data_IF_824243769011
#
_entry.id   IF_824243769011
#
_cell.length_a   1.000
_cell.length_b   1.000
_cell.length_c   1.000
_cell.angle_alpha   90.00
_cell.angle_beta   90.00
_cell.angle_gamma   90.00
#
_symmetry.space_group_name_H-M   'P 1'
#
loop_
_entity.id
_entity.type
_entity.pdbx_description
1 polymer ?
#
# COMPACT_ATOMS: atom_id res chain seq x y z
N UNK A 1 -17.79 4.35 17.98
CA UNK A 1 -18.68 2.50 17.64
C UNK A 1 -18.33 2.66 16.00
N UNK A 2 -18.23 1.20 15.81
CA UNK A 2 -17.68 0.94 14.35
C UNK A 2 -19.25 0.25 13.67
N UNK A 3 -19.53 1.04 12.35
CA UNK A 3 -20.81 0.95 11.76
C UNK A 3 -20.39 -0.09 10.94
N UNK A 4 -21.79 -1.15 10.77
CA UNK A 4 -21.06 -2.38 9.56
C UNK A 4 -22.54 -2.13 8.49
N UNK A 5 -22.32 -2.15 7.25
CA UNK A 5 -22.91 -1.79 6.49
C UNK A 5 -22.77 -3.47 5.13
N UNK A 6 -24.34 -3.38 4.87
CA UNK A 6 -23.14 -4.11 3.74
C UNK A 6 -23.09 -3.76 2.30
N UNK A 7 -21.81 -4.18 1.95
CA UNK A 7 -21.25 -3.49 0.71
C UNK A 7 -21.30 -4.14 -0.69
N UNK A 8 -21.81 -5.46 -0.67
CA UNK A 8 -21.94 -6.05 -2.24
C UNK A 8 -22.50 -7.56 -1.82
N UNK A 9 -22.08 -8.78 -2.52
CA UNK A 9 -21.78 -10.24 -2.90
C UNK A 9 -20.57 -10.02 -3.72
N UNK A 10 -19.94 -11.00 -3.30
CA UNK A 10 -18.48 -11.92 -3.79
C UNK A 10 -18.50 -12.78 -3.81
N UNK A 11 -18.70 -13.51 -4.97
CA UNK A 11 -18.42 -15.37 -5.25
C UNK A 11 -19.87 -15.94 -4.34
N UNK A 12 -21.01 -15.33 -4.44
CA UNK A 12 -22.16 -15.94 -3.26
C UNK A 12 -21.97 -15.58 -1.91
N UNK A 13 -20.87 -15.09 -1.21
CA UNK A 13 -20.75 -14.35 -0.14
C UNK A 13 -21.40 -12.85 0.11
N UNK A 14 -22.07 -12.35 1.16
CA UNK A 14 -22.02 -10.78 1.45
C UNK A 14 -21.21 -10.46 2.04
N UNK A 15 -20.42 -9.75 1.49
CA UNK A 15 -19.58 -8.85 2.01
C UNK A 15 -19.66 -7.32 2.30
N UNK A 16 -18.85 -7.23 3.68
CA UNK A 16 -19.53 -6.13 4.82
C UNK A 16 -18.46 -5.09 4.11
N UNK A 17 -19.05 -3.67 4.91
CA UNK A 17 -17.97 -3.03 4.83
C UNK A 17 -18.08 -2.35 6.40
N UNK A 18 -16.97 -1.58 7.14
CA UNK A 18 -16.91 -1.34 8.43
C UNK A 18 -16.49 0.36 8.66
N UNK A 19 -17.21 1.31 8.99
CA UNK A 19 -16.73 2.61 9.04
C UNK A 19 -16.52 2.72 10.44
N UNK A 20 -15.18 3.12 10.60
CA UNK A 20 -14.47 3.63 11.66
C UNK A 20 -14.75 5.07 11.79
N UNK A 21 -14.81 5.71 12.84
CA UNK A 21 -15.03 7.27 12.78
C UNK A 21 -14.47 8.15 14.47
N UNK A 22 -13.66 9.31 14.14
CA UNK A 22 -13.77 10.53 14.89
C UNK A 22 -13.34 11.12 14.70
N UNK A 23 -12.03 12.27 14.75
CA UNK A 23 -12.47 13.22 13.44
C UNK A 23 -12.66 13.42 12.24
N UNK A 24 -11.59 12.16 11.66
CA UNK A 24 -11.95 11.00 10.38
C UNK A 24 -12.74 10.33 10.62
N UNK A 25 -13.08 9.68 9.54
CA UNK A 25 -13.88 8.78 9.24
C UNK A 25 -13.03 7.85 8.08
N UNK A 26 -12.89 6.40 8.18
CA UNK A 26 -12.51 5.79 7.39
C UNK A 26 -13.68 4.23 7.18
N UNK A 27 -13.87 3.66 5.74
CA UNK A 27 -14.25 2.30 5.89
C UNK A 27 -13.61 1.45 5.35
N UNK A 28 -13.88 0.70 5.79
CA UNK A 28 -12.82 -1.19 5.13
C UNK A 28 -13.54 -2.08 4.98
N UNK A 29 -13.75 -2.54 3.70
CA UNK A 29 -14.44 -3.87 3.47
C UNK A 29 -13.51 -4.78 3.90
N UNK A 30 -13.98 -5.88 4.28
CA UNK A 30 -13.66 -7.21 4.54
C UNK A 30 -13.17 -8.66 3.41
N UNK A 31 -13.49 -7.94 1.87
CA UNK A 31 -12.77 -8.14 1.36
C UNK A 31 -11.52 -7.70 1.37
N UNK A 32 -10.54 -7.93 1.23
CA UNK A 32 -9.23 -7.82 0.97
C UNK A 32 -8.41 -6.65 1.81
N UNK A 33 -9.49 -6.88 2.93
CA UNK A 33 -8.90 -5.52 4.18
C UNK A 33 -9.02 -4.09 3.62
N UNK A 34 -9.90 -3.77 2.79
CA UNK A 34 -9.75 -2.74 1.83
C UNK A 34 -10.22 -1.51 2.02
N UNK A 35 -9.49 -0.29 2.42
CA UNK A 35 -9.79 0.99 2.30
C UNK A 35 -10.47 1.68 0.92
N UNK A 36 -12.24 1.49 1.57
CA UNK A 36 -12.90 2.18 -0.11
C UNK A 36 -13.21 3.25 0.19
N UNK A 37 -12.80 3.49 1.45
CA UNK A 37 -13.20 5.26 1.85
C UNK A 37 -12.26 6.20 2.35
N UNK A 38 -12.12 7.74 2.67
CA UNK A 38 -11.00 8.00 3.78
C UNK A 38 -11.76 9.64 4.08
N UNK A 39 -12.55 10.11 4.75
CA UNK A 39 -13.41 11.04 5.04
C UNK A 39 -12.20 11.80 5.81
N UNK A 40 -11.51 12.84 5.59
CA UNK A 40 -11.05 13.93 6.21
C UNK A 40 -11.22 15.58 5.87
N UNK A 41 -11.51 16.17 7.21
CA UNK A 41 -12.11 17.72 6.90
C UNK A 41 -10.81 18.56 6.38
N UNK A 42 -11.37 19.20 4.88
CA UNK A 42 -10.01 20.10 4.64
C UNK A 42 -10.31 21.31 5.75
N UNK A 43 -9.58 22.72 5.10
CA UNK A 43 -9.54 23.96 5.45
C UNK A 43 -10.31 24.55 6.01
N UNK A 44 -11.99 24.45 5.66
CA UNK A 44 -13.18 24.88 5.37
C UNK A 44 -13.89 24.08 6.81
N UNK A 45 -13.54 23.06 6.82
CA UNK A 45 -14.35 22.02 7.62
C UNK A 45 -14.63 20.92 7.09
N UNK A 46 -14.91 21.04 5.85
CA UNK A 46 -15.73 20.22 4.47
C UNK A 46 -15.17 18.96 5.28
N UNK A 47 -15.81 17.50 4.99
CA UNK A 47 -15.67 15.86 4.73
C UNK A 47 -15.17 15.78 3.42
N UNK A 48 -13.36 15.76 2.54
CA UNK A 48 -13.14 15.51 1.67
C UNK A 48 -12.73 13.79 1.77
N UNK A 49 -12.97 12.66 0.89
CA UNK A 49 -13.10 11.80 0.76
C UNK A 49 -11.39 11.70 -0.14
N UNK A 50 -10.52 11.50 0.39
CA UNK A 50 -9.17 11.30 -0.02
C UNK A 50 -8.75 9.82 -0.61
N UNK A 51 -9.53 8.95 -0.60
CA UNK A 51 -8.96 7.65 -0.89
C UNK A 51 -9.58 7.36 -1.92
N UNK A 52 -9.26 6.67 -3.44
CA UNK A 52 -9.29 5.88 -4.61
C UNK A 52 -10.20 5.08 -4.07
N UNK A 53 -11.38 4.70 -4.60
CA UNK A 53 -12.17 3.21 -4.54
C UNK A 53 -12.89 2.86 -5.23
N UNK A 54 -12.94 1.51 -5.55
CA UNK A 54 -14.47 1.20 -5.85
C UNK A 54 -15.70 1.21 -5.63
N UNK A 55 -16.96 0.61 -6.09
CA UNK A 55 -18.22 0.81 -5.37
C UNK A 55 -18.64 -0.50 -5.15
N UNK A 56 -17.98 -1.52 -5.96
CA UNK A 56 -18.75 -2.62 -5.57
C UNK A 56 -17.29 -3.93 -5.08
N UNK A 57 -17.60 -4.83 -4.30
CA UNK A 57 -16.31 -6.30 -4.33
C UNK A 57 -15.73 -6.79 -5.23
N UNK A 58 -17.07 -6.93 -6.47
CA UNK A 58 -16.40 -7.66 -7.35
C UNK A 58 -15.00 -6.26 -8.94
N UNK A 59 -15.28 -5.19 -8.27
CA UNK A 59 -14.62 -3.97 -9.32
C UNK A 59 -13.00 -4.33 -8.25
N UNK A 60 -13.30 -3.71 -6.96
CA UNK A 60 -12.28 -4.26 -6.20
C UNK A 60 -10.93 -4.86 -6.29
N UNK A 61 -11.24 -6.27 -6.36
CA UNK A 61 -10.90 -6.89 -6.84
C UNK A 61 -10.21 -7.70 -8.42
N UNK A 62 -11.43 -6.95 -9.11
CA UNK A 62 -11.05 -7.54 -10.63
C UNK A 62 -9.97 -6.86 -11.31
N UNK A 63 -9.72 -6.62 -12.61
CA UNK A 63 -8.78 -6.20 -13.51
C UNK A 63 -8.54 -4.80 -13.17
N UNK A 64 -9.85 -4.04 -13.16
CA UNK A 64 -10.09 -2.70 -12.51
C UNK A 64 -9.71 -1.93 -11.39
N UNK A 65 -9.63 -2.95 -10.35
CA UNK A 65 -9.12 -2.50 -9.06
C UNK A 65 -7.65 -2.30 -8.52
N UNK A 66 -7.20 -2.40 -9.38
CA UNK A 66 -5.59 -2.61 -9.32
C UNK A 66 -4.92 -2.25 -8.01
N UNK A 67 -5.05 -2.77 -7.07
CA UNK A 67 -5.34 -2.81 -6.35
C UNK A 67 -5.62 -2.14 -4.76
N UNK A 68 -6.76 -1.10 -5.66
CA UNK A 68 -6.91 -0.01 -4.86
C UNK A 68 -7.12 -0.10 -3.50
N UNK A 69 -6.63 0.23 -2.54
CA UNK A 69 -6.74 0.65 -1.26
C UNK A 69 -7.06 -0.73 -0.20
N UNK A 70 -6.85 -1.84 -1.30
CA UNK A 70 -6.17 -3.36 -0.40
C UNK A 70 -5.06 -3.28 0.59
N UNK A 71 -5.10 -4.67 1.21
CA UNK A 71 -4.34 -5.16 1.33
C UNK A 71 -3.30 -5.94 0.40
N UNK A 72 -2.03 -6.08 0.60
CA UNK A 72 -1.07 -7.15 -0.58
C UNK A 72 -0.34 -7.65 0.37
N UNK A 73 -0.05 -8.80 -0.63
CA UNK A 73 0.64 -9.97 0.69
C UNK A 73 0.20 -11.19 -0.42
N UNK A 74 1.20 -12.03 0.26
CA UNK A 74 2.09 -12.38 1.51
C UNK A 74 3.07 -11.92 1.26
N UNK A 75 3.94 -11.03 0.55
CA UNK A 75 4.58 -10.03 -0.16
C UNK A 75 4.37 -9.33 -0.50
N UNK A 76 4.25 -7.96 -0.57
CA UNK A 76 3.83 -7.03 -1.06
C UNK A 76 5.12 -6.34 -2.05
N UNK A 77 5.24 -6.04 -3.55
CA UNK A 77 5.89 -5.71 -4.11
C UNK A 77 6.42 -6.77 -4.82
N UNK A 78 7.65 -6.56 -5.16
CA UNK A 78 7.45 -7.57 -6.51
C UNK A 78 9.03 -8.79 -5.91
N UNK A 79 8.81 -9.63 -6.54
CA UNK A 79 9.94 -11.15 -6.24
C UNK A 79 10.16 -11.49 -7.56
N UNK A 80 11.57 -10.97 -8.27
CA UNK A 80 12.14 -11.44 -9.17
C UNK A 80 11.80 -12.60 -9.89
N UNK A 81 11.66 -12.56 -11.22
CA UNK A 81 11.16 -13.86 -11.93
C UNK A 81 10.04 -15.03 -10.74
N UNK A 82 9.71 -14.94 -9.87
CA UNK A 82 8.78 -15.43 -8.99
C UNK A 82 9.87 -16.77 -8.35
N UNK A 83 10.81 -16.06 -8.34
CA UNK A 83 11.81 -17.46 -7.18
C UNK A 83 12.93 -16.68 -6.61
N UNK A 84 13.32 -17.20 -5.00
CA UNK A 84 13.78 -17.07 -4.23
C UNK A 84 14.59 -19.02 -3.62
N UNK A 85 15.11 -18.82 -3.10
CA UNK A 85 16.22 -19.33 -2.19
C UNK A 85 15.70 -19.05 -0.85
N UNK A 86 14.82 -20.23 0.26
CA UNK A 86 15.28 -19.95 1.85
C UNK A 86 15.42 -21.51 2.58
N UNK A 87 16.49 -21.24 3.26
CA UNK A 87 17.33 -22.36 4.01
C UNK A 87 17.50 -23.35 2.94
N UNK A 88 18.01 -23.12 2.03
CA UNK A 88 18.83 -23.90 1.00
C UNK A 88 17.84 -24.65 0.05
N UNK A 89 16.46 -24.43 -0.07
CA UNK A 89 15.10 -24.68 -0.52
C UNK A 89 14.88 -23.62 -1.56
N UNK A 90 14.50 -24.12 -2.86
CA UNK A 90 14.51 -23.33 -4.13
C UNK A 90 12.63 -23.33 -4.40
N UNK A 91 12.04 -21.60 -4.22
CA UNK A 91 10.99 -21.85 -4.19
C UNK A 91 10.33 -20.99 -5.71
N UNK A 92 9.02 -21.49 -6.15
CA UNK A 92 9.00 -20.60 -7.29
C UNK A 92 7.48 -20.29 -7.55
N UNK A 93 6.97 -19.30 -7.57
CA UNK A 93 5.98 -18.07 -7.21
C UNK A 93 5.41 -18.06 -8.59
N UNK A 94 3.99 -17.17 -8.49
CA UNK A 94 2.97 -17.40 -9.48
C UNK A 94 3.51 -16.30 -10.36
N UNK A 95 3.97 -15.76 -11.60
CA UNK A 95 4.00 -14.28 -12.41
C UNK A 95 2.99 -14.05 -12.90
N UNK A 96 2.25 -12.86 -11.94
CA UNK A 96 1.15 -12.34 -12.24
C UNK A 96 1.28 -10.89 -12.76
N UNK A 97 2.90 -10.54 -12.92
CA UNK A 97 3.33 -9.69 -13.31
C UNK A 97 4.47 -9.73 -14.28
N UNK A 98 3.78 -9.74 -15.47
CA UNK A 98 5.53 -9.89 -16.68
C UNK A 98 5.74 -11.37 -16.43
N UNK A 99 7.58 -11.30 -16.04
CA UNK A 99 8.19 -12.23 -15.42
C UNK A 99 8.15 -12.24 -14.20
N UNK A 100 7.59 -11.15 -13.31
CA UNK A 100 8.01 -11.80 -11.90
C UNK A 100 6.40 -11.62 -11.29
N UNK A 101 7.13 -12.14 -10.00
CA UNK A 101 5.86 -12.51 -9.00
C UNK A 101 5.11 -10.52 -8.31
N UNK A 102 4.21 -10.37 -7.99
CA UNK A 102 3.34 -9.09 -7.66
C UNK A 102 2.47 -9.12 -6.50
N UNK A 103 2.88 -8.49 -5.23
CA UNK A 103 1.62 -8.86 -4.30
C UNK A 103 0.93 -9.46 -4.04
N UNK A 104 2.13 -10.87 -3.92
CA UNK A 104 1.37 -12.18 -3.30
C UNK A 104 0.78 -12.64 -4.23
N UNK A 105 0.29 -12.66 -5.83
CA UNK A 105 0.07 -13.34 -6.82
C UNK A 105 -1.41 -13.14 -7.08
N UNK A 106 -1.69 -13.94 -7.95
CA UNK A 106 -3.12 -13.65 -8.76
C UNK A 106 -4.36 -13.83 -7.09
N UNK A 107 -3.93 -14.86 -6.39
CA UNK A 107 -5.02 -14.76 -5.57
C UNK A 107 -4.25 -14.44 -4.14
N UNK A 108 -3.60 -12.95 -4.18
CA UNK A 108 -2.98 -12.88 -2.59
C UNK A 108 -4.28 -12.55 -1.72
N UNK A 109 -3.37 -11.60 -0.41
CA UNK A 109 -4.31 -11.26 0.13
C UNK A 109 -5.66 -10.26 -0.07
N UNK A 110 -5.22 -9.44 -1.22
CA UNK A 110 -6.30 -8.71 -1.85
C UNK A 110 -7.66 -9.38 -2.03
N UNK A 111 -7.56 -10.70 -2.36
CA UNK A 111 -8.98 -11.48 -2.79
C UNK A 111 -9.42 -12.15 -1.46
N UNK A 112 -8.60 -11.95 -0.44
CA UNK A 112 -9.00 -13.18 0.78
C UNK A 112 -10.19 -12.32 1.49
N UNK A 113 -11.54 -12.76 1.75
CA UNK A 113 -12.56 -12.47 2.44
C UNK A 113 -12.13 -12.64 4.44
N UNK A 114 -12.16 -12.03 4.39
CA UNK A 114 -11.27 -11.87 6.31
C UNK A 114 -12.28 -11.91 6.63
N UNK A 115 -12.38 -12.59 8.43
CA UNK A 115 -12.83 -12.88 9.43
C UNK A 115 -12.67 -11.66 10.14
N UNK A 116 -13.93 -10.85 10.95
CA UNK A 116 -14.10 -9.98 11.43
C UNK A 116 -14.20 -9.87 12.83
N UNK A 117 -13.52 -9.24 13.71
CA UNK A 117 -13.92 -8.64 14.98
C UNK A 117 -13.47 -7.55 15.67
N UNK A 118 -14.83 -7.07 16.03
CA UNK A 118 -14.39 -5.98 16.77
C UNK A 118 -13.86 -5.77 18.18
N UNK A 119 -12.98 -5.06 18.73
CA UNK A 119 -12.24 -5.11 19.61
C UNK A 119 -12.39 -3.81 20.59
N UNK A 120 -13.12 -3.09 21.01
CA UNK A 120 -12.97 -1.62 21.33
C UNK A 120 -13.51 -0.53 20.23
N UNK A 121 -12.57 0.03 19.84
CA UNK A 121 -12.32 0.98 18.94
C UNK A 121 -11.39 0.64 18.07
N UNK A 122 -10.94 -0.52 17.86
CA UNK A 122 -10.31 -1.50 16.73
C UNK A 122 -10.73 -2.35 16.22
N UNK A 123 -10.95 -2.20 14.53
CA UNK A 123 -11.63 -3.47 13.87
C UNK A 123 -10.48 -4.00 13.66
N UNK A 124 -10.63 -5.41 14.15
CA UNK A 124 -9.09 -6.81 13.76
C UNK A 124 -9.92 -7.67 12.62
N UNK A 125 -8.77 -8.15 11.71
CA UNK A 125 -9.31 -8.68 10.01
C UNK A 125 -8.60 -9.94 10.17
N UNK A 126 -8.94 -11.12 10.46
CA UNK A 126 -7.96 -12.71 10.58
C UNK A 126 -8.07 -13.32 9.24
N UNK A 127 -7.35 -13.50 8.36
CA UNK A 127 -6.99 -14.71 7.23
C UNK A 127 -5.94 -15.70 7.94
N UNK A 128 -5.73 -16.49 6.85
CA UNK A 128 -4.99 -17.49 7.17
C UNK A 128 -4.65 -17.32 5.13
N UNK A 129 -3.21 -17.39 5.28
CA UNK A 129 -2.52 -18.07 3.87
C UNK A 129 -2.08 -19.17 4.23
N UNK A 130 -2.35 -20.62 3.62
CA UNK A 130 -2.02 -21.67 3.55
C UNK A 130 -0.47 -21.90 2.88
N UNK A 131 -0.17 -23.16 3.45
CA UNK A 131 1.07 -24.13 2.82
C UNK A 131 0.86 -23.74 1.13
N UNK A 132 2.16 -23.31 0.36
CA UNK A 132 2.32 -23.09 -1.08
C UNK A 132 0.80 -22.26 -1.73
N UNK A 133 0.37 -21.59 -1.10
CA UNK A 133 -0.72 -20.30 -1.36
C UNK A 133 0.57 -19.64 -2.15
N UNK A 134 0.08 -19.58 -3.31
CA UNK A 134 0.67 -18.61 -4.24
C UNK A 134 2.10 -18.98 -4.72
N UNK A 135 2.52 -20.19 -4.22
CA UNK A 135 3.98 -21.17 -4.07
C UNK A 135 4.52 -21.03 -2.88
N UNK A 136 3.92 -19.65 -2.02
CA UNK A 136 5.21 -19.26 -0.45
C UNK A 136 5.42 -20.81 0.83
N UNK A 137 6.08 -21.03 1.07
CA UNK A 137 6.20 -22.23 2.13
C UNK A 137 5.60 -21.81 3.07
N UNK A 138 4.84 -22.64 4.32
CA UNK A 138 5.19 -22.91 4.91
C UNK A 138 2.92 -21.78 5.50
N UNK A 139 2.43 -22.44 6.51
CA UNK A 139 1.23 -21.72 6.62
C UNK A 139 1.46 -20.36 7.25
N UNK A 140 0.65 -19.23 6.85
CA UNK A 140 0.72 -17.93 7.85
C UNK A 140 -0.64 -17.63 8.33
N UNK A 141 -1.09 -17.55 9.65
CA UNK A 141 -1.88 -17.19 10.30
C UNK A 141 -2.07 -15.81 10.26
N UNK A 142 -2.49 -14.58 10.41
CA UNK A 142 -2.36 -13.25 10.14
C UNK A 142 -3.52 -12.22 10.40
N UNK A 143 -3.45 -10.89 10.89
CA UNK A 143 -4.34 -10.09 11.18
C UNK A 143 -3.91 -8.63 10.23
N UNK A 144 -4.79 -8.07 10.35
CA UNK A 144 -4.76 -6.66 9.70
C UNK A 144 -5.62 -5.84 11.02
N UNK A 145 -5.39 -5.50 11.85
CA UNK A 145 -6.17 -4.10 12.35
C UNK A 145 -5.99 -2.79 12.32
N UNK A 146 -6.98 -1.92 12.17
CA UNK A 146 -7.51 -0.38 11.78
C UNK A 146 -8.24 -0.25 12.96
N UNK A 147 -7.40 1.25 12.98
CA UNK A 147 -7.91 2.16 14.74
C UNK A 147 -7.99 3.49 13.95
N UNK A 148 -8.88 4.33 14.41
CA UNK A 148 -9.11 5.76 14.20
C UNK A 148 -8.91 6.29 15.32
N UNK A 149 -8.03 7.27 15.98
CA UNK A 149 -7.94 8.01 16.86
C UNK A 149 -7.27 9.55 16.59
N UNK A 150 -8.38 10.38 16.80
CA UNK A 150 -8.37 12.23 16.68
C UNK A 150 -8.06 11.72 15.13
N UNK A 151 -7.49 13.16 14.53
CA UNK A 151 -6.83 12.25 12.99
C UNK A 151 -6.09 11.43 12.63
N UNK A 152 -5.99 10.46 13.05
CA UNK A 152 -4.64 9.30 12.70
C UNK A 152 -5.67 8.04 12.44
N UNK A 153 -5.22 7.36 11.33
CA UNK A 153 -5.68 6.14 10.79
C UNK A 153 -4.40 5.16 11.20
N UNK A 154 -4.32 4.23 12.21
CA UNK A 154 -3.41 3.28 11.76
C UNK A 154 -3.50 2.06 12.08
N UNK A 155 -2.91 1.41 10.66
CA UNK A 155 -2.86 0.39 10.14
C UNK A 155 -1.92 -0.73 11.24
N UNK A 156 -2.13 -1.51 11.37
CA UNK A 156 -1.08 -2.61 11.94
C UNK A 156 -1.32 -4.21 11.62
N UNK A 157 -0.09 -4.87 11.29
CA UNK A 157 -0.12 -5.91 10.66
C UNK A 157 0.67 -7.22 11.75
N UNK A 158 -0.37 -8.17 12.03
CA UNK A 158 0.26 -9.08 13.08
C UNK A 158 0.39 -10.35 12.00
N UNK A 159 1.62 -11.40 12.09
CA UNK A 159 1.52 -12.49 11.46
C UNK A 159 2.50 -13.68 12.46
N UNK A 160 1.90 -14.69 12.22
CA UNK A 160 2.55 -16.12 12.72
C UNK A 160 2.83 -17.14 11.89
N UNK A 161 3.98 -18.07 12.01
CA UNK A 161 4.50 -19.06 10.70
C UNK A 161 4.31 -20.20 11.22
N UNK A 162 3.84 -21.30 10.65
CA UNK A 162 4.27 -23.25 11.41
C UNK A 162 5.40 -23.38 11.21
N UNK A 163 6.18 -22.31 10.01
CA UNK A 163 7.49 -22.39 9.44
C UNK A 163 8.63 -21.16 9.27
N UNK A 164 9.53 -21.83 8.15
CA UNK A 164 10.16 -20.03 8.11
C UNK A 164 9.47 -19.53 6.46
N UNK A 165 9.03 -18.95 6.41
CA UNK A 165 8.41 -18.20 5.22
C UNK A 165 8.91 -16.97 4.98
N UNK A 166 8.45 -16.55 4.00
CA UNK A 166 8.36 -14.83 3.46
C UNK A 166 7.09 -14.04 4.25
N UNK A 167 7.03 -12.99 4.71
CA UNK A 167 6.05 -12.01 5.34
C UNK A 167 6.11 -10.59 5.42
N UNK A 168 5.47 -10.18 4.30
CA UNK A 168 5.75 -8.51 3.95
C UNK A 168 4.39 -8.10 3.40
N UNK A 169 3.67 -8.06 4.44
CA UNK A 169 2.25 -7.33 4.17
C UNK A 169 2.16 -5.76 4.33
N UNK A 170 1.72 -4.74 3.38
CA UNK A 170 1.49 -3.66 3.25
C UNK A 170 -0.29 -3.24 2.57
N UNK A 171 -0.70 -1.95 2.54
CA UNK A 171 -2.00 -1.44 2.09
C UNK A 171 -1.28 -0.69 0.82
N UNK A 172 -2.86 -0.87 -0.03
CA UNK A 172 -2.10 0.10 -0.78
C UNK A 172 -2.96 0.88 -1.62
N UNK A 173 -3.70 1.79 -0.73
CA UNK A 173 -4.09 3.22 -0.67
C UNK A 173 -4.08 4.14 -1.21
N UNK A 174 -4.28 4.54 -2.58
CA UNK A 174 -4.09 5.81 -3.35
C UNK A 174 -4.71 6.85 -2.97
N UNK A 175 -3.94 7.96 -2.57
CA UNK A 175 -4.27 9.24 -1.87
C UNK A 175 -4.46 10.04 -3.16
N UNK A 176 -5.80 11.07 -2.55
CA UNK A 176 -5.52 12.16 -3.23
C UNK A 176 -6.05 13.31 -2.54
N UNK A 177 -4.87 14.38 -1.85
CA UNK A 177 -5.45 14.66 -1.27
C UNK A 177 -6.25 16.46 -1.90
N UNK A 178 -6.61 16.83 -2.96
CA UNK A 178 -7.43 17.16 -3.52
C UNK A 178 -9.02 16.94 -3.85
N UNK A 179 -8.78 15.43 -2.89
CA UNK A 179 -10.52 15.07 -2.92
C UNK A 179 -10.13 13.74 -4.36
N UNK A 180 -10.66 12.63 -4.19
CA UNK A 180 -10.76 11.44 -4.83
C UNK A 180 -10.94 11.77 -6.34
N UNK A 181 -12.01 12.93 -6.44
CA UNK A 181 -12.76 13.21 -7.89
C UNK A 181 -12.20 14.32 -8.73
N UNK A 182 -10.76 14.68 -8.42
CA UNK A 182 -10.15 15.60 -8.98
C UNK A 182 -9.23 15.02 -10.13
N UNK A 183 -8.99 13.82 -10.14
CA UNK A 183 -8.67 13.24 -11.32
C UNK A 183 -6.96 13.93 -11.58
N UNK A 184 -6.52 14.38 -10.69
CA UNK A 184 -5.09 14.73 -10.68
C UNK A 184 -4.10 14.82 -9.12
N UNK A 185 -3.13 14.18 -8.98
CA UNK A 185 -2.32 14.64 -8.14
C UNK A 185 -0.96 15.15 -7.76
N UNK A 186 -0.94 15.70 -9.17
CA UNK A 186 0.26 16.34 -9.77
C UNK A 186 0.51 18.49 -8.93
N UNK A 187 -0.04 18.59 -8.61
CA UNK A 187 -0.25 19.78 -7.35
C UNK A 187 -0.29 19.72 -6.14
N UNK A 188 -0.41 17.88 -5.93
CA UNK A 188 0.11 17.72 -4.34
C UNK A 188 1.20 17.66 -3.71
N UNK A 189 1.33 18.08 -2.75
CA UNK A 189 3.48 18.85 -2.73
C UNK A 189 3.23 17.12 -1.72
N UNK A 190 4.37 16.83 -1.50
CA UNK A 190 5.12 15.44 -1.66
C UNK A 190 6.47 15.99 -0.67
N UNK A 191 6.74 15.22 0.21
CA UNK A 191 8.87 15.41 1.29
C UNK A 191 8.73 14.04 1.93
N UNK A 192 9.98 13.44 1.46
CA UNK A 192 10.30 12.18 1.88
C UNK A 192 10.90 12.08 2.19
N UNK A 193 11.67 11.68 3.40
CA UNK A 193 12.44 11.29 4.54
C UNK A 193 13.45 10.50 4.26
N UNK A 194 14.64 10.41 3.41
CA UNK A 194 15.34 9.54 2.33
C UNK A 194 16.21 9.77 1.82
N UNK A 195 17.53 9.53 2.17
CA UNK A 195 18.30 10.37 1.47
C UNK A 195 18.62 9.20 0.13
N UNK A 196 18.12 8.03 0.04
CA UNK A 196 18.56 6.98 -0.90
C UNK A 196 17.07 6.38 -1.42
N UNK A 197 17.14 5.79 -2.32
CA UNK A 197 16.31 5.01 -3.46
C UNK A 197 16.95 3.90 -4.04
N UNK A 198 15.92 2.74 -4.11
CA UNK A 198 16.14 1.68 -5.25
C UNK A 198 16.21 2.14 -6.91
N UNK A 199 16.79 1.92 -7.57
CA UNK A 199 17.14 2.09 -8.68
C UNK A 199 16.22 0.91 -9.33
N UNK A 200 15.54 0.83 -10.25
CA UNK A 200 15.10 -0.26 -10.78
C UNK A 200 15.64 -0.58 -12.47
N UNK A 201 15.07 -1.78 -13.18
CA UNK A 201 15.68 -2.12 -14.34
C UNK A 201 13.99 -1.95 -15.10
N UNK A 202 13.63 -2.25 -16.04
CA UNK A 202 12.35 -2.29 -16.98
C UNK A 202 11.42 -2.77 -16.69
N UNK A 203 11.54 -3.96 -15.74
CA UNK A 203 10.55 -5.01 -15.59
C UNK A 203 10.27 -4.64 -13.80
N UNK A 204 10.49 -3.05 -13.41
CA UNK A 204 10.65 -2.64 -12.23
C UNK A 204 11.56 -3.12 -11.00
N UNK A 205 12.43 -4.25 -10.74
CA UNK A 205 13.21 -4.89 -10.14
C UNK A 205 13.94 -4.04 -9.54
N UNK A 206 14.38 -4.10 -8.50
CA UNK A 206 15.27 -3.58 -7.82
C UNK A 206 16.42 -3.57 -8.34
N UNK A 207 17.92 -2.89 -9.16
CA UNK A 207 18.95 -2.76 -8.91
C UNK A 207 19.85 -2.80 -8.14
N UNK A 208 20.05 -1.57 -7.63
CA UNK A 208 21.10 -0.66 -6.65
C UNK A 208 20.47 0.20 -5.65
N UNK A 209 20.89 0.66 -4.53
CA UNK A 209 20.82 1.73 -4.00
C UNK A 209 21.53 2.82 -4.37
N UNK A 210 20.73 3.95 -4.55
CA UNK A 210 21.23 5.76 -5.30
C UNK A 210 20.97 6.98 -3.94
N UNK A 211 21.73 7.82 -4.35
CA UNK A 211 21.70 8.69 -3.29
C UNK A 211 20.17 9.88 -4.36
N UNK A 212 19.44 10.46 -3.71
CA UNK A 212 18.40 10.81 -4.45
C UNK A 212 18.77 12.38 -4.78
N UNK A 213 20.42 13.15 -4.36
CA UNK A 213 20.28 14.32 -4.55
C UNK A 213 21.14 14.41 -5.84
N UNK A 214 20.70 15.30 -6.82
CA UNK A 214 20.16 15.90 -7.85
C UNK A 214 19.71 15.16 -8.56
N UNK A 215 18.87 14.39 -8.40
CA UNK A 215 17.96 13.82 -9.21
C UNK A 215 16.49 13.78 -8.62
N UNK A 216 15.43 13.60 -10.02
CA UNK A 216 14.14 13.91 -9.80
C UNK A 216 13.35 13.54 -8.81
N UNK A 217 14.00 12.11 -8.05
CA UNK A 217 13.65 11.59 -6.50
C UNK A 217 14.08 12.26 -5.26
N UNK A 218 14.61 13.37 -5.89
CA UNK A 218 14.97 14.52 -4.25
C UNK A 218 13.76 14.95 -3.78
N UNK A 219 12.87 14.62 -3.21
CA UNK A 219 11.69 15.03 -2.10
C UNK A 219 12.47 15.42 -0.85
N UNK A 220 13.63 15.27 -0.33
CA UNK A 220 13.97 15.87 0.80
C UNK A 220 13.64 17.34 1.41
N UNK A 221 12.94 17.79 0.12
CA UNK A 221 12.42 19.40 0.05
C UNK A 221 11.07 19.28 -0.60
N UNK A 222 9.72 19.55 0.23
CA UNK A 222 8.77 19.78 0.01
C UNK A 222 8.18 20.29 -1.60
N UNK A 223 7.95 18.83 -2.55
CA UNK A 223 8.07 19.55 -4.32
C UNK A 223 6.25 19.23 -4.70
N UNK A 224 5.80 19.95 -5.64
CA UNK A 224 4.81 19.06 -6.44
C UNK A 224 5.22 17.83 -6.90
N UNK A 225 4.57 16.87 -6.42
CA UNK A 225 4.77 15.61 -7.41
C UNK A 225 4.89 15.54 -9.04
N UNK A 226 4.05 16.48 -9.62
CA UNK A 226 4.60 16.83 -11.31
C UNK A 226 5.67 17.79 -11.46
N UNK A 227 6.28 17.98 -10.13
CA UNK A 227 7.51 19.17 -11.06
C UNK A 227 8.71 18.11 -11.57
N UNK A 228 8.94 17.57 -11.52
CA UNK A 228 10.25 16.25 -12.35
C UNK A 228 9.56 15.01 -12.85
N UNK A 229 8.14 14.58 -12.69
CA UNK A 229 7.81 13.44 -13.13
C UNK A 229 7.82 13.05 -14.62
N UNK A 230 8.18 14.21 -15.54
CA UNK A 230 8.12 13.76 -16.73
C UNK A 230 9.30 14.25 -17.42
N UNK A 231 10.13 14.21 -16.59
CA UNK A 231 12.03 14.32 -17.08
C UNK A 231 12.31 13.69 -17.98
N UNK A 232 13.44 13.30 -18.30
CA UNK A 232 14.28 12.43 -19.37
C UNK A 232 15.15 11.60 -18.71
N UNK A 233 14.21 11.22 -16.79
CA UNK A 233 15.54 10.21 -16.40
C UNK A 233 15.50 8.91 -16.38
N UNK A 234 16.44 7.94 -16.46
CA UNK A 234 15.58 6.37 -17.21
C UNK A 234 14.83 5.75 -15.98
N UNK A 235 15.41 6.25 -14.57
CA UNK A 235 14.30 5.72 -13.79
C UNK A 235 12.90 6.19 -13.60
N UNK A 236 12.71 7.63 -14.08
CA UNK A 236 10.72 7.72 -14.36
C UNK A 236 10.59 7.49 -15.83
N UNK A 237 11.55 6.56 -16.78
CA UNK A 237 11.13 6.21 -18.09
C UNK A 237 10.89 4.49 -17.46
N UNK A 238 11.64 4.27 -16.64
CA UNK A 238 11.27 2.41 -16.56
C UNK A 238 10.16 2.52 -15.13
N UNK A 239 10.01 3.35 -14.72
CA UNK A 239 8.86 2.80 -13.47
C UNK A 239 7.14 3.96 -14.29
N UNK A 240 7.42 4.47 -15.63
CA UNK A 240 6.64 5.39 -16.15
C UNK A 240 6.24 6.54 -15.27
N UNK A 241 7.18 7.33 -14.77
CA UNK A 241 7.06 7.93 -13.16
C UNK A 241 7.34 7.74 -12.34
N UNK A 242 6.71 8.34 -10.80
CA UNK A 242 7.40 7.25 -9.76
C UNK A 242 6.89 6.26 -9.41
N UNK A 243 7.74 5.19 -9.64
CA UNK A 243 7.35 3.83 -8.67
C UNK A 243 8.69 3.00 -8.07
N UNK A 244 9.09 3.53 -7.27
CA UNK A 244 10.15 3.07 -6.49
C UNK A 244 10.30 3.54 -5.09
N UNK A 245 10.82 2.30 -4.85
CA UNK A 245 11.02 2.62 -2.83
C UNK A 245 12.47 3.26 -2.18
N UNK A 246 11.64 4.14 -1.63
CA UNK A 246 12.98 5.26 -0.56
C UNK A 246 12.96 4.66 0.37
N UNK A 247 14.30 4.54 0.91
CA UNK A 247 15.50 3.62 1.74
C UNK A 247 15.01 4.72 3.08
N UNK A 248 14.34 4.51 3.91
CA UNK A 248 13.97 5.69 4.93
C UNK A 248 14.96 5.59 6.11
N UNK A 249 15.33 6.90 6.31
CA UNK A 249 16.40 7.15 7.57
C UNK A 249 15.69 7.01 9.02
N UNK A 250 14.21 7.25 9.14
CA UNK A 250 14.13 7.29 10.30
C UNK A 250 12.08 6.76 10.58
N UNK A 251 11.46 6.81 11.43
CA UNK A 251 10.02 6.08 11.19
C UNK A 251 9.39 7.21 10.58
N UNK A 252 9.39 8.43 10.87
CA UNK A 252 8.84 9.52 9.58
C UNK A 252 9.00 9.35 8.48
N UNK A 253 8.42 8.51 7.50
CA UNK A 253 8.74 8.28 6.07
C UNK A 253 8.14 9.49 4.89
N UNK A 254 7.08 10.16 4.91
CA UNK A 254 6.56 10.97 3.98
C UNK A 254 5.62 12.53 5.18
N UNK A 255 5.66 13.49 4.48
CA UNK A 255 4.59 14.52 4.47
C UNK A 255 3.97 15.36 3.00
N UNK A 256 2.65 14.99 2.96
CA UNK A 256 2.19 15.69 1.68
C UNK A 256 1.21 16.74 2.24
N UNK A 257 0.80 17.66 1.25
CA UNK A 257 -0.48 18.23 1.49
C UNK A 257 -0.81 18.96 -0.05
N UNK A 258 -2.14 19.29 0.14
CA UNK A 258 -2.58 20.10 -0.88
C UNK A 258 -3.16 21.79 -1.12
N UNK A 259 -2.67 22.13 -1.76
CA UNK A 259 -2.86 23.73 -2.04
C UNK A 259 -4.18 24.18 -2.04
N UNK A 260 -4.90 23.57 -2.79
CA UNK A 260 -6.27 23.31 -3.07
C UNK A 260 -7.03 23.25 -1.66
N UNK A 261 -7.09 22.34 -0.77
CA UNK A 261 -8.14 22.04 0.06
C UNK A 261 -7.56 22.22 1.55
N UNK A 262 -5.86 22.36 1.73
CA UNK A 262 -5.15 22.50 3.08
C UNK A 262 -5.13 21.28 3.66
N UNK A 263 -5.47 20.17 3.29
CA UNK A 263 -5.63 18.98 3.86
C UNK A 263 -3.80 18.46 3.68
N UNK A 264 -3.64 18.15 5.06
CA UNK A 264 -2.02 17.34 4.95
C UNK A 264 -1.81 16.18 5.54
N UNK A 265 -1.08 15.37 4.96
CA UNK A 265 -0.66 13.94 5.31
C UNK A 265 0.69 13.44 6.13
N UNK A 266 0.61 13.10 7.24
CA UNK A 266 2.02 12.44 7.85
C UNK A 266 2.09 10.85 7.58
N UNK A 267 2.64 10.86 6.97
CA UNK A 267 2.96 9.16 7.24
C UNK A 267 4.36 8.63 7.98
N UNK A 268 3.95 7.89 9.11
CA UNK A 268 4.91 6.79 10.11
C UNK A 268 4.54 5.48 9.85
N UNK A 269 5.85 4.80 9.90
CA UNK A 269 6.07 3.74 9.90
C UNK A 269 7.62 2.96 10.72
N UNK A 270 7.50 1.79 11.17
CA UNK A 270 8.48 1.12 11.52
C UNK A 270 8.94 0.40 10.72
N UNK A 271 8.68 0.36 9.38
CA UNK A 271 9.22 -0.49 8.19
C UNK A 271 10.52 0.78 7.48
N UNK A 272 11.29 -0.42 6.70
CA UNK A 272 12.75 0.07 6.02
C UNK A 272 12.59 0.96 5.05
N UNK A 273 11.44 0.62 4.75
CA UNK A 273 11.33 1.40 2.95
C UNK A 273 9.64 1.75 2.60
N UNK A 274 9.78 2.65 2.21
CA UNK A 274 8.14 3.39 1.63
C UNK A 274 8.22 3.47 0.07
N UNK A 275 7.45 2.38 -0.73
CA UNK A 275 7.13 2.78 -2.09
C UNK A 275 6.41 3.73 -2.48
N UNK A 276 6.73 4.73 -2.79
CA UNK A 276 6.12 6.20 -3.70
C UNK A 276 5.50 5.70 -5.36
N UNK A 277 4.47 5.95 -5.15
CA UNK A 277 4.12 5.06 -6.59
C UNK A 277 2.80 6.15 -7.08
N UNK A 278 2.89 6.77 -7.98
CA UNK A 278 2.21 8.28 -8.58
C UNK A 278 0.67 7.35 -9.66
N UNK A 279 0.47 6.36 -9.64
CA UNK A 279 -0.61 6.20 -10.01
C UNK A 279 -0.28 6.49 -11.72
N UNK A 280 0.87 5.38 -12.03
CA UNK A 280 1.28 5.64 -13.53
C UNK A 280 0.50 4.61 -14.39
N UNK A 281 0.10 3.58 -13.56
CA UNK A 281 -0.79 2.52 -14.54
C UNK A 281 -2.41 2.37 -14.18
N UNK A 282 -2.65 4.03 -13.68
CA UNK A 282 -4.23 3.98 -13.61
C UNK A 282 -4.58 4.73 -15.41
N UNK A 283 -5.59 3.90 -15.65
CA UNK A 283 -6.08 4.19 -17.21
C UNK A 283 -7.73 4.62 -17.39
N UNK A 284 -8.12 4.91 -16.43
CA UNK A 284 -9.65 5.74 -16.88
C UNK A 284 -11.15 4.69 -15.69
N UNK A 285 -10.16 3.81 -14.52
CA UNK A 285 -10.81 3.12 -14.00
C UNK A 285 -12.28 3.71 -13.53
N UNK A 286 -13.22 3.11 -13.61
CA UNK A 286 -14.34 3.78 -13.00
C UNK A 286 -15.33 2.90 -11.88
N UNK A 287 -14.52 4.09 -10.75
CA UNK A 287 -14.75 3.25 -9.16
C UNK A 287 -15.68 4.45 -9.07
N UNK A 288 -15.39 5.06 -7.66
CA UNK A 288 -16.48 6.28 -7.13
C UNK A 288 -16.07 7.31 -7.73
N UNK A 289 -15.29 7.71 -8.47
CA UNK A 289 -15.46 8.76 -9.45
C UNK A 289 -14.70 7.70 -11.43
N UNK A 290 -14.37 8.57 -12.19
CA UNK A 290 -13.21 8.40 -13.51
C UNK A 290 -11.77 8.70 -12.74
N UNK A 291 -10.81 7.45 -12.60
CA UNK A 291 -9.58 7.84 -12.34
C UNK A 291 -8.62 7.64 -13.07
N UNK A 292 -7.95 8.62 -14.29
CA UNK A 292 -7.15 8.95 -15.37
C UNK A 292 -5.64 8.55 -14.67
N UNK A 293 -5.02 8.51 -15.83
CA UNK A 293 -3.40 8.53 -15.29
C UNK A 293 -2.64 9.23 -14.29
N UNK A 294 -2.57 9.34 -12.69
CA UNK A 294 -1.81 10.15 -12.03
C UNK A 294 -3.17 10.52 -11.15
N UNK A 295 -4.06 9.59 -10.67
CA UNK A 295 -5.12 10.03 -10.05
C UNK A 295 -5.52 10.07 -8.59
N UNK A 296 -4.32 9.23 -8.23
CA UNK A 296 -3.60 8.94 -6.99
C UNK A 296 -2.29 8.49 -6.65
N UNK A 297 -1.63 8.78 -5.49
CA UNK A 297 -0.49 8.75 -4.97
C UNK A 297 -0.61 7.19 -3.82
N UNK A 298 0.47 6.34 -3.98
CA UNK A 298 0.50 5.35 -2.92
C UNK A 298 2.01 6.05 -1.85
N UNK A 299 1.84 5.30 -0.85
CA UNK A 299 2.70 5.33 0.36
C UNK A 299 2.46 3.83 0.23
N UNK A 300 2.76 3.15 0.31
CA UNK A 300 3.37 1.65 0.90
C UNK A 300 4.32 1.40 1.70
N UNK A 301 4.34 1.79 3.28
CA UNK A 301 5.39 0.72 3.79
C UNK A 301 5.78 -0.72 4.43
N UNK A 302 7.11 -0.86 3.67
CA UNK A 302 7.35 -2.55 3.66
C UNK A 302 8.68 -2.61 3.50
N UNK A 303 8.92 -3.93 3.67
CA UNK A 303 10.80 -4.09 3.71
C UNK A 303 10.77 -3.85 1.63
N UNK A 304 12.44 -3.66 1.86
CA UNK A 304 12.47 -3.20 0.30
C UNK A 304 11.78 -4.18 -0.76
N UNK A 305 11.52 -4.02 -1.81
CA UNK A 305 11.27 -4.81 -3.13
C UNK A 305 12.67 -6.47 -3.19
N UNK A 306 12.16 -7.16 -3.69
CA UNK A 306 13.07 -8.20 -3.98
C UNK A 306 13.96 -8.36 -2.94
N UNK A 307 13.75 -7.81 -1.57
CA UNK A 307 14.86 -8.10 -0.64
C UNK A 307 15.45 -9.80 -0.15
N UNK A 308 14.65 -10.51 -0.62
CA UNK A 308 15.11 -12.23 -0.20
C UNK A 308 16.13 -12.39 -0.63
N UNK A 309 16.06 -11.82 -2.17
CA UNK A 309 17.61 -12.04 -3.60
C UNK A 309 18.57 -11.16 -3.62
N UNK A 310 18.47 -10.19 -2.54
CA UNK A 310 19.77 -9.04 -2.56
C UNK A 310 20.40 -9.53 -1.08
N UNK A 311 21.49 -9.97 -1.20
CA UNK A 311 22.38 -10.18 0.06
C UNK A 311 22.67 -9.05 0.86
N UNK A 312 22.44 -7.99 0.72
CA UNK A 312 22.73 -6.54 1.47
C UNK A 312 21.41 -6.04 2.13
N UNK A 313 20.22 -6.55 1.27
CA UNK A 313 18.79 -6.25 2.08
C UNK A 313 18.08 -7.02 3.32
N UNK A 314 17.48 -5.92 4.49
CA UNK A 314 17.12 -6.50 5.26
C UNK A 314 16.12 -7.44 4.90
N UNK A 315 15.75 -8.86 4.95
CA UNK A 315 15.31 -9.90 4.09
C UNK A 315 14.02 -9.93 5.00
N UNK A 316 12.70 -10.17 4.76
CA UNK A 316 11.30 -10.74 4.77
C UNK A 316 10.88 -11.43 5.69
N UNK A 317 11.67 -12.35 6.06
CA UNK A 317 12.14 -13.67 6.86
C UNK A 317 11.24 -13.60 8.32
N UNK A 318 10.08 -14.42 8.53
CA UNK A 318 9.02 -14.85 9.47
C UNK A 318 9.56 -16.51 9.69
N UNK A 319 10.23 -16.83 11.00
CA UNK A 319 10.53 -18.03 11.04
C UNK A 319 9.58 -18.92 12.02
N UNK A 320 9.41 -20.15 12.30
CA UNK A 320 8.57 -20.54 12.88
C UNK A 320 8.72 -20.16 14.57
N UNK A 321 7.50 -19.53 15.32
CA UNK A 321 7.31 -19.13 16.51
C UNK A 321 7.73 -17.96 16.47
N UNK A 322 7.99 -16.79 15.68
CA UNK A 322 8.32 -15.40 15.72
C UNK A 322 6.98 -14.75 15.60
N UNK A 323 6.69 -13.79 15.75
CA UNK A 323 5.57 -13.43 15.62
C UNK A 323 5.99 -11.81 15.00
N UNK A 324 5.59 -11.43 13.68
CA UNK A 324 6.10 -10.54 13.24
C UNK A 324 4.48 -9.84 13.50
N UNK A 325 4.90 -8.06 13.80
CA UNK A 325 4.25 -7.27 13.94
C UNK A 325 5.20 -5.78 13.48
N UNK A 326 4.29 -5.14 12.19
CA UNK A 326 4.72 -3.70 12.05
C UNK A 326 3.13 -2.57 11.97
N UNK A 327 3.36 -1.16 11.94
CA UNK A 327 2.52 -0.76 11.64
C UNK A 327 2.57 0.77 10.89
N UNK A 328 1.48 1.25 10.37
CA UNK A 328 1.81 2.70 9.46
C UNK A 328 0.88 3.47 10.45
N UNK A 329 1.02 4.53 10.68
CA UNK A 329 0.22 5.32 10.61
C UNK A 329 -0.26 6.74 9.81
N UNK A 330 -0.80 7.10 9.24
CA UNK A 330 -1.31 8.09 8.81
C UNK A 330 -2.07 9.34 9.25
N UNK A 331 -1.76 10.10 9.40
CA UNK A 331 -2.21 11.26 10.36
C UNK A 331 -2.38 12.57 9.45
N UNK A 332 -3.58 13.03 9.34
CA UNK A 332 -3.93 14.12 8.81
C UNK A 332 -4.49 15.65 9.18
N UNK A 333 -3.73 16.28 9.10
CA UNK A 333 -4.17 17.75 9.36
C UNK A 333 -4.98 18.84 8.16
N UNK A 334 -4.72 20.20 8.50
CA UNK A 334 -5.10 21.19 7.77
C UNK A 334 -3.78 22.25 8.15
N UNK A 335 -3.41 22.58 6.64
CA UNK A 335 -2.75 23.60 6.81
C UNK A 335 -3.15 25.41 6.01
#
# INVERSE_FOLDING_TARGET
>A
MIAKKLFGNYNGQDIYAYTLSDQISVTISQLGATVIELLVPDKEGNMVDVALGMTTPQDTVGPKGDYMGCVVGRCGNRIAKGKFTLDGVDYTLDCNNGLNHLHGGFEGFHKKVYDVQIEGDTLAMFATSEHLDQGYPHKVDYCVKYSVVGKTLCIQYFGESDGTTLFNPTNHTYFNLNGQQDGSILDNVLQIFADTYLEIDETLIPQAQANVAGTPFDFRMPKAIGQDIDTNHIQLLNGSGYDHNFCLNGNHCAHAYSIKTGITLDCYTDMPGVQFYSGNFLGGQLGKANYPKRSGFCLETQFWPDAINHDNFRKPILKKGEKFHSQTKYVFGTK
#
